data_IF_859639356444
#
_entry.id   IF_859639356444
#
_cell.length_a   1.000
_cell.length_b   1.000
_cell.length_c   1.000
_cell.angle_alpha   90.00
_cell.angle_beta   90.00
_cell.angle_gamma   90.00
#
_symmetry.space_group_name_H-M   'P 1'
#
loop_
_entity.id
_entity.type
_entity.pdbx_description
1 polymer ?
#
# COMPACT_ATOMS: atom_id res chain seq x y z
N UNK A 1 7.10 -19.38 9.74
CA UNK A 1 6.93 -18.32 10.24
C UNK A 1 6.65 -17.32 8.81
N UNK A 2 5.71 -16.66 8.77
CA UNK A 2 4.85 -16.01 7.87
C UNK A 2 5.73 -14.73 7.34
N UNK A 3 6.40 -14.63 6.58
CA UNK A 3 7.34 -13.88 5.74
C UNK A 3 6.41 -12.82 5.37
N UNK A 4 5.20 -12.26 6.00
CA UNK A 4 3.87 -11.16 5.91
C UNK A 4 4.38 -9.84 5.53
N UNK A 5 4.72 -9.05 4.48
CA UNK A 5 4.67 -7.87 4.14
C UNK A 5 5.68 -6.85 5.08
N UNK A 6 6.93 -6.57 4.32
CA UNK A 6 7.70 -5.31 4.88
C UNK A 6 7.16 -4.32 3.94
N UNK A 7 7.06 -3.28 4.03
CA UNK A 7 6.49 -2.17 3.35
C UNK A 7 8.10 -1.65 2.96
N UNK A 8 9.01 -2.12 3.19
CA UNK A 8 10.47 -1.66 2.57
C UNK A 8 10.52 -2.62 1.37
N UNK A 9 9.75 -3.22 1.05
CA UNK A 9 9.58 -3.81 -0.37
C UNK A 9 9.02 -3.27 -1.57
N UNK A 10 7.97 -2.40 -0.95
CA UNK A 10 7.04 -1.15 -2.30
C UNK A 10 6.48 -2.45 -2.91
N UNK A 11 6.01 -3.35 -2.50
CA UNK A 11 4.90 -4.31 -3.65
C UNK A 11 3.78 -3.85 -3.54
N UNK A 12 2.92 -3.31 -4.98
CA UNK A 12 1.66 -3.25 -4.98
C UNK A 12 0.51 -3.83 -5.27
N UNK A 13 0.87 -5.34 -4.65
CA UNK A 13 -0.32 -6.51 -4.58
C UNK A 13 -1.06 -6.32 -3.23
N UNK A 14 -0.16 -5.81 -2.14
CA UNK A 14 -1.31 -6.00 -0.85
C UNK A 14 -1.90 -4.59 -0.52
N UNK A 15 -1.48 -3.47 -1.67
CA UNK A 15 -2.22 -1.97 -1.39
C UNK A 15 -3.77 -2.44 -2.15
N UNK A 16 -3.55 -3.53 -2.88
CA UNK A 16 -5.08 -3.47 -3.48
C UNK A 16 -6.28 -3.87 -2.52
N UNK A 17 -5.91 -4.05 -1.57
CA UNK A 17 -6.79 -4.38 -0.01
C UNK A 17 -7.10 -3.24 0.33
N UNK A 18 -6.36 -2.05 0.22
CA UNK A 18 -6.69 -1.21 0.84
C UNK A 18 -8.25 -0.60 0.77
N UNK A 19 -8.70 -0.46 0.02
CA UNK A 19 -9.93 0.02 -0.54
C UNK A 19 -11.32 -0.62 0.54
N UNK A 20 -11.21 -2.15 0.79
CA UNK A 20 -11.74 -2.92 1.66
C UNK A 20 -11.66 -2.15 2.92
N UNK A 21 -10.75 -1.40 3.62
CA UNK A 21 -10.37 -1.22 4.93
C UNK A 21 -11.17 0.16 5.12
N UNK A 22 -10.77 0.74 3.87
CA UNK A 22 -11.46 2.22 3.87
C UNK A 22 -13.26 1.64 4.28
N UNK A 23 -14.05 0.75 3.59
CA UNK A 23 -15.10 0.36 3.61
C UNK A 23 -15.31 0.12 4.75
N UNK A 24 -14.61 -1.27 5.36
CA UNK A 24 -14.59 -1.56 7.07
C UNK A 24 -15.00 -0.25 7.92
N UNK A 25 -13.81 0.28 7.78
CA UNK A 25 -13.98 1.59 8.80
C UNK A 25 -15.27 2.77 8.80
N UNK A 26 -15.76 2.94 7.27
CA UNK A 26 -16.86 3.31 7.22
C UNK A 26 -18.13 2.72 7.69
N UNK A 27 -17.78 1.31 7.14
CA UNK A 27 -19.40 0.47 7.85
C UNK A 27 -19.24 -0.06 9.25
N UNK A 28 -18.36 0.00 9.96
CA UNK A 28 -17.78 -0.58 11.41
C UNK A 28 -17.24 0.69 12.54
N UNK A 29 -16.87 1.91 12.17
CA UNK A 29 -16.29 2.78 12.84
C UNK A 29 -14.92 2.43 13.75
N UNK A 30 -14.76 1.08 13.30
CA UNK A 30 -13.39 0.68 13.97
C UNK A 30 -12.17 1.24 13.54
N UNK A 31 -11.00 1.53 14.75
CA UNK A 31 -10.16 2.76 14.36
C UNK A 31 -9.14 1.56 14.13
N UNK A 32 -9.03 0.19 14.38
CA UNK A 32 -8.18 -0.82 13.91
C UNK A 32 -7.87 -1.06 11.96
N UNK A 33 -9.22 -0.63 11.65
CA UNK A 33 -9.41 -0.56 9.93
C UNK A 33 -8.29 0.80 9.56
N UNK A 34 -8.95 2.04 10.56
CA UNK A 34 -7.64 3.28 9.93
C UNK A 34 -6.28 3.31 10.03
N UNK A 35 -6.13 1.80 11.20
CA UNK A 35 -4.45 2.03 11.28
C UNK A 35 -3.45 0.98 9.92
N UNK A 36 -4.24 0.33 9.61
CA UNK A 36 -4.57 -0.42 8.41
C UNK A 36 -3.74 0.28 7.23
N UNK A 37 -5.04 1.35 6.82
CA UNK A 37 -5.23 2.38 5.66
C UNK A 37 -3.74 3.06 5.87
N UNK A 38 -3.80 3.73 7.04
CA UNK A 38 -2.93 4.36 7.48
C UNK A 38 -1.24 4.05 6.71
N UNK A 39 -0.95 2.38 6.96
CA UNK A 39 0.12 1.95 7.05
C UNK A 39 0.28 1.96 5.30
N UNK A 40 -0.60 1.84 4.57
CA UNK A 40 -0.89 1.92 3.10
C UNK A 40 -0.61 2.84 2.34
N UNK A 41 -1.37 3.66 3.01
CA UNK A 41 -1.44 4.94 2.45
C UNK A 41 0.45 5.65 2.75
N UNK A 42 0.91 5.01 3.92
CA UNK A 42 2.40 6.18 4.31
C UNK A 42 3.06 4.98 3.00
N UNK A 43 3.25 3.76 2.31
CA UNK A 43 4.07 3.50 1.21
C UNK A 43 3.23 4.30 0.07
N UNK A 44 2.66 4.47 0.29
CA UNK A 44 1.94 5.76 -1.29
C UNK A 44 3.00 6.78 -1.17
N UNK A 45 2.82 7.39 -0.38
CA UNK A 45 3.52 8.43 0.33
C UNK A 45 5.48 8.28 -0.39
N UNK A 46 5.84 7.08 0.30
CA UNK A 46 7.03 7.02 -0.42
C UNK A 46 7.59 6.24 -1.40
N UNK A 47 6.35 5.98 -2.36
CA UNK A 47 6.74 4.67 -3.66
C UNK A 47 7.09 5.29 -4.20
N UNK A 48 8.29 5.01 -5.38
CA UNK A 48 9.10 5.34 -6.57
C UNK A 48 7.97 5.38 -7.43
N UNK A 49 8.32 6.56 -8.14
CA UNK A 49 7.62 6.51 -9.10
C UNK A 49 8.40 7.22 -10.89
N UNK A 50 7.67 6.85 -11.68
CA UNK A 50 8.06 7.11 -12.89
C UNK A 50 8.27 8.69 -13.40
N UNK A 51 8.90 9.18 -13.95
CA UNK A 51 9.23 10.81 -14.38
C UNK A 51 7.57 11.21 -14.63
N UNK A 52 6.70 10.37 -15.46
CA UNK A 52 5.49 10.96 -15.27
C UNK A 52 4.61 10.71 -14.53
N UNK A 53 5.16 10.13 -12.83
CA UNK A 53 4.01 10.25 -11.92
C UNK A 53 3.77 8.77 -11.65
N UNK A 54 3.68 8.29 -12.01
CA UNK A 54 3.34 5.74 -12.28
C UNK A 54 4.18 5.56 -11.29
N UNK A 55 3.10 4.63 -10.51
CA UNK A 55 4.19 3.75 -9.32
C UNK A 55 4.78 3.24 -10.10
N UNK A 56 6.28 2.84 -9.57
CA UNK A 56 6.92 1.44 -9.84
C UNK A 56 6.17 0.18 -9.27
N UNK A 57 6.18 -0.76 -10.31
CA UNK A 57 5.08 -2.01 -9.63
C UNK A 57 6.18 -2.75 -8.86
N UNK A 58 7.60 -2.66 -8.40
CA UNK A 58 8.38 -3.63 -7.27
C UNK A 58 9.68 -2.93 -7.60
N UNK A 59 10.49 -2.63 -6.55
CA UNK A 59 11.80 -2.10 -6.35
C UNK A 59 12.77 -2.90 -7.16
N UNK A 60 12.65 -3.82 -7.83
CA UNK A 60 13.81 -4.76 -7.85
C UNK A 60 13.36 -4.29 -9.95
N UNK A 61 12.34 -3.50 -10.11
CA UNK A 61 12.42 -3.19 -12.03
C UNK A 61 12.18 -2.04 -11.69
N UNK A 62 13.34 -1.10 -12.09
CA UNK A 62 13.56 0.67 -12.03
C UNK A 62 12.77 1.00 -13.29
N UNK A 63 11.72 1.91 -13.39
CA UNK A 63 11.42 2.35 -14.25
C UNK A 63 10.29 2.01 -15.36
N UNK A 64 9.45 0.58 -14.57
CA UNK A 64 8.44 0.70 -14.79
C UNK A 64 6.88 1.06 -14.08
N UNK A 65 6.35 2.33 -15.17
CA UNK A 65 4.63 2.21 -14.73
C UNK A 65 3.69 1.70 -15.68
#
# INVERSE_FOLDING_TARGET
TYEGYSVADFVLDPLRTGPSFLYLLETTGQTKYKIAADIFRGQLNSHPRTAQGRFWHKLKYPNQG
#
